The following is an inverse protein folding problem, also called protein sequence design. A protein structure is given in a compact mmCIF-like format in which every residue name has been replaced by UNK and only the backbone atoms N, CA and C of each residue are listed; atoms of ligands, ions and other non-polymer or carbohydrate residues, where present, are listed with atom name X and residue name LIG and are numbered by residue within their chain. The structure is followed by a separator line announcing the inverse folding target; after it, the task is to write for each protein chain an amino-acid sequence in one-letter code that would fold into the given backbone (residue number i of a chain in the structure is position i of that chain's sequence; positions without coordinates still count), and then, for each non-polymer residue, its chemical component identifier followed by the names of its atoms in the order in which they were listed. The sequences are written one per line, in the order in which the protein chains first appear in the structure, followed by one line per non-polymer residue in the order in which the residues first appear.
data_IF_985477964536
#
_entry.id   IF_985477964536
#
_cell.length_a   1.000
_cell.length_b   1.000
_cell.length_c   1.000
_cell.angle_alpha   90.00
_cell.angle_beta   90.00
_cell.angle_gamma   90.00
#
_symmetry.space_group_name_H-M   'P 1'
#
loop_
_entity.id
_entity.type
_entity.pdbx_description
1 polymer ?
#
# COMPACT_ATOMS: atom_id res chain seq x y z
N UNK A 1 0.07 10.33 -28.26
CA UNK A 1 -1.43 9.78 -27.92
C UNK A 1 -1.99 10.58 -26.75
N UNK A 2 -2.99 11.01 -26.82
CA UNK A 2 -3.34 11.89 -26.03
C UNK A 2 -4.78 11.45 -25.30
N UNK A 3 -4.35 11.14 -24.19
CA UNK A 3 -5.72 10.29 -23.22
C UNK A 3 -6.12 11.67 -22.45
N UNK A 4 -7.44 11.55 -22.81
CA UNK A 4 -8.17 13.05 -21.65
C UNK A 4 -8.67 12.78 -20.60
N UNK A 5 -8.31 13.51 -19.59
CA UNK A 5 -8.85 13.38 -18.08
C UNK A 5 -9.96 13.13 -18.09
N UNK A 6 -10.87 12.77 -17.82
CA UNK A 6 -12.26 12.77 -17.30
C UNK A 6 -12.20 13.27 -15.77
N UNK A 7 -11.99 14.26 -15.89
CA UNK A 7 -12.73 15.33 -14.83
C UNK A 7 -13.90 14.96 -13.99
N UNK A 8 -14.73 14.16 -13.23
CA UNK A 8 -15.98 14.17 -13.20
C UNK A 8 -15.84 15.10 -12.22
N UNK A 9 -16.33 16.39 -12.85
CA UNK A 9 -16.84 17.67 -11.86
C UNK A 9 -18.63 17.66 -11.43
N UNK A 10 -18.54 17.41 -10.38
CA UNK A 10 -19.80 17.34 -9.81
C UNK A 10 -20.54 18.71 -9.61
N UNK A 11 -21.30 19.24 -11.13
CA UNK A 11 -21.79 20.07 -10.69
C UNK A 11 -23.20 20.09 -10.16
N UNK A 12 -23.31 20.31 -8.27
CA UNK A 12 -24.21 20.63 -7.88
C UNK A 12 -25.51 21.23 -8.45
N UNK A 13 -26.29 21.51 -9.54
CA UNK A 13 -26.98 21.85 -10.42
C UNK A 13 -28.12 21.81 -9.01
N UNK A 14 -28.15 23.34 -8.16
CA UNK A 14 -29.32 23.20 -6.78
C UNK A 14 -30.38 23.73 -8.34
N UNK A 15 -31.18 22.55 -8.08
CA UNK A 15 -32.64 23.12 -8.90
C UNK A 15 -33.60 23.61 -7.86
N UNK A 16 -33.61 25.16 -7.89
CA UNK A 16 -34.80 25.67 -6.77
C UNK A 16 -35.90 25.31 -7.38
N UNK A 17 -36.80 24.04 -6.76
CA UNK A 17 -37.65 23.55 -6.73
C UNK A 17 -39.08 24.84 -6.20
N UNK A 18 -39.34 25.43 -7.22
CA UNK A 18 -40.31 26.89 -6.79
C UNK A 18 -41.77 25.73 -6.06
N UNK A 19 -42.06 25.22 -5.17
CA UNK A 19 -43.17 24.52 -5.12
C UNK A 19 -44.54 25.82 -5.38
N UNK A 20 -45.02 25.43 -6.69
CA UNK A 20 -46.37 26.16 -6.66
C UNK A 20 -47.47 25.54 -5.80
N UNK A 21 -47.60 26.79 -4.71
CA UNK A 21 -48.39 26.78 -3.56
C UNK A 21 -50.22 26.73 -4.69
N UNK A 22 -50.41 25.72 -5.39
CA UNK A 22 -52.15 25.55 -4.97
C UNK A 22 -52.90 24.85 -4.13
N UNK A 23 -53.38 25.69 -3.73
CA UNK A 23 -54.02 25.57 -2.54
C UNK A 23 -55.62 24.84 -3.31
N UNK A 24 -55.67 23.32 -3.48
CA UNK A 24 -56.64 23.18 -4.07
C UNK A 24 -56.94 21.44 -2.66
N UNK A 25 -57.59 21.80 -1.66
CA UNK A 25 -57.64 20.63 -0.72
C UNK A 25 -58.45 19.31 -1.45
N UNK A 26 -57.58 18.60 -2.21
CA UNK A 26 -57.78 17.55 -2.84
C UNK A 26 -56.80 16.49 -3.67
N UNK A 27 -55.72 16.32 -3.28
CA UNK A 27 -54.54 15.91 -3.51
C UNK A 27 -54.72 14.28 -2.80
N UNK A 28 -55.11 13.01 -3.48
CA UNK A 28 -54.44 12.01 -2.56
C UNK A 28 -52.51 12.24 -2.33
N UNK A 29 -52.75 11.42 -1.18
CA UNK A 29 -51.27 11.68 -0.75
C UNK A 29 -50.19 11.11 -1.65
N UNK A 30 -49.68 12.05 -2.18
CA UNK A 30 -48.58 12.19 -3.12
C UNK A 30 -47.79 11.19 -2.75
N UNK A 31 -47.16 10.13 -3.13
CA UNK A 31 -45.75 9.14 -3.43
C UNK A 31 -44.96 9.79 -3.12
N UNK A 32 -43.98 10.31 -2.17
CA UNK A 32 -42.56 11.19 -2.08
C UNK A 32 -42.07 10.54 -3.22
N UNK A 33 -41.12 10.65 -4.07
CA UNK A 33 -40.41 9.83 -4.92
C UNK A 33 -38.82 9.88 -4.40
N UNK A 34 -38.74 8.01 -4.23
CA UNK A 34 -37.50 7.70 -3.57
C UNK A 34 -36.38 7.50 -4.50
N UNK A 35 -35.33 8.38 -4.28
CA UNK A 35 -33.90 8.22 -5.72
C UNK A 35 -33.55 7.33 -4.78
N UNK A 36 -32.79 6.14 -5.05
CA UNK A 36 -31.91 5.33 -4.59
C UNK A 36 -30.66 5.44 -5.67
N UNK A 37 -29.49 5.65 -4.67
CA UNK A 37 -28.13 6.14 -5.47
C UNK A 37 -27.18 4.43 -5.10
N UNK A 38 -27.11 3.86 -6.09
CA UNK A 38 -26.16 2.98 -6.08
C UNK A 38 -24.86 2.81 -6.64
N UNK A 39 -23.80 2.50 -5.61
CA UNK A 39 -22.11 2.50 -6.82
C UNK A 39 -22.48 0.85 -7.09
N UNK A 40 -22.39 1.61 -8.83
CA UNK A 40 -22.57 -0.64 -9.90
C UNK A 40 -20.61 -0.60 -10.08
N UNK A 41 -19.62 0.82 -9.14
CA UNK A 41 -18.30 0.41 -9.67
C UNK A 41 -18.05 -1.18 -8.91
N UNK A 42 -17.54 -2.13 -9.45
CA UNK A 42 -16.69 -3.03 -9.15
C UNK A 42 -15.63 -3.01 -7.78
N UNK A 43 -15.99 -3.27 -6.53
CA UNK A 43 -14.65 -3.33 -6.09
C UNK A 43 -13.76 -3.95 -6.20
N UNK A 44 -12.60 -2.93 -6.94
CA UNK A 44 -11.10 -3.09 -6.91
C UNK A 44 -10.26 -3.27 -5.50
N UNK A 45 -9.38 -4.80 -5.63
CA UNK A 45 -7.96 -4.44 -4.63
C UNK A 45 -7.20 -3.64 -4.79
N UNK A 46 -7.12 -2.99 -5.91
CA UNK A 46 -5.81 -2.13 -6.19
C UNK A 46 -6.68 -0.91 -7.29
N UNK A 47 -6.24 0.11 -6.70
CA UNK A 47 -6.29 1.42 -7.67
C UNK A 47 -5.13 1.53 -8.56
N UNK A 48 -3.89 1.28 -8.55
CA UNK A 48 -2.66 1.07 -9.12
C UNK A 48 -1.96 0.26 -8.95
N UNK A 49 -1.21 -0.52 -9.79
CA UNK A 49 -0.37 -1.66 -9.49
C UNK A 49 0.76 -1.79 -10.38
N UNK A 50 2.04 -2.47 -9.91
CA UNK A 50 3.13 -2.19 -11.03
C UNK A 50 4.28 -2.92 -9.96
N UNK A 51 5.27 -2.88 -11.04
CA UNK A 51 6.76 -3.68 -10.34
C UNK A 51 7.56 -2.96 -10.06
N UNK A 52 8.67 -2.86 -9.31
CA UNK A 52 9.64 -2.49 -9.17
C UNK A 52 11.00 -3.59 -9.54
N UNK A 53 12.65 -2.92 -9.67
CA UNK A 53 13.29 -3.58 -10.11
C UNK A 53 14.02 -4.41 -8.91
N UNK A 54 14.73 -5.18 -8.28
CA UNK A 54 15.71 -5.81 -7.46
C UNK A 54 16.80 -4.83 -7.08
N UNK A 55 16.95 -4.70 -5.67
CA UNK A 55 17.83 -3.35 -5.37
C UNK A 55 18.78 -4.09 -4.25
N UNK A 56 19.42 -3.93 -5.00
CA UNK A 56 21.49 -4.28 -4.42
C UNK A 56 21.89 -3.76 -3.16
N UNK A 57 22.42 -4.33 -2.24
CA UNK A 57 23.11 -3.40 -0.95
C UNK A 57 23.71 -2.02 -1.24
N UNK A 58 23.16 -1.07 -0.75
CA UNK A 58 23.23 0.12 -0.83
C UNK A 58 22.99 1.11 -1.88
N UNK A 59 22.05 0.61 -2.77
CA UNK A 59 21.17 1.38 -3.99
C UNK A 59 20.05 1.62 -3.82
N UNK A 60 19.07 2.37 -4.18
CA UNK A 60 17.96 2.61 -4.26
C UNK A 60 16.71 2.08 -5.37
N UNK A 61 15.52 2.25 -5.82
CA UNK A 61 14.24 2.27 -6.23
C UNK A 61 13.83 2.92 -6.02
N UNK A 62 12.85 3.83 -7.43
CA UNK A 62 11.81 4.11 -6.81
C UNK A 62 10.49 4.11 -8.09
N UNK A 63 9.46 4.70 -7.52
CA UNK A 63 8.17 4.87 -8.53
C UNK A 63 7.42 5.77 -8.29
N UNK A 64 6.51 5.63 -9.22
CA UNK A 64 5.40 7.26 -9.15
C UNK A 64 3.90 6.72 -9.27
N UNK A 65 3.00 7.09 -8.24
CA UNK A 65 1.80 7.01 -8.31
C UNK A 65 0.82 7.88 -8.08
N UNK A 66 -0.25 8.07 -8.47
CA UNK A 66 -1.14 8.66 -7.93
C UNK A 66 -2.48 8.08 -6.66
N UNK A 67 -2.49 8.87 -6.07
CA UNK A 67 -3.78 8.44 -4.66
C UNK A 67 -4.10 9.68 -4.05
N UNK A 68 -6.01 9.20 -3.56
CA UNK A 68 -6.37 9.76 -2.63
C UNK A 68 -5.78 9.50 -1.02
N UNK A 69 -6.67 10.62 -0.78
CA UNK A 69 -6.91 10.70 0.94
C UNK A 69 -7.85 8.99 1.22
N UNK A 70 -7.48 8.65 2.02
CA UNK A 70 -7.90 7.35 2.42
C UNK A 70 -7.30 5.92 1.81
N UNK A 71 -6.34 6.03 0.70
CA UNK A 71 -5.92 5.05 -0.42
C UNK A 71 -4.52 4.84 0.62
N UNK A 72 -3.68 3.97 0.32
CA UNK A 72 -2.65 2.98 1.05
C UNK A 72 -1.41 2.47 0.39
N UNK A 73 -0.70 2.79 0.36
CA UNK A 73 0.61 1.53 -0.21
C UNK A 73 1.47 0.63 0.67
N UNK A 74 1.05 -0.33 -0.61
CA UNK A 74 1.10 -1.79 -0.40
C UNK A 74 2.72 -2.21 -1.05
N UNK A 75 3.31 -2.82 -0.75
CA UNK A 75 4.29 -4.01 -1.57
C UNK A 75 4.80 -4.97 -0.95
N UNK A 76 5.57 -5.47 -1.67
CA UNK A 76 6.31 -6.82 -1.28
C UNK A 76 7.84 -7.22 -1.70
N UNK A 77 8.77 -7.13 -0.93
CA UNK A 77 10.00 -7.83 -1.79
C UNK A 77 10.86 -8.53 -0.88
N UNK A 78 11.36 -9.84 -1.68
CA UNK A 78 12.11 -10.89 -0.91
C UNK A 78 13.09 -10.76 -0.37
N UNK A 79 13.13 -10.81 0.67
CA UNK A 79 14.45 -11.29 1.68
C UNK A 79 15.37 -12.36 1.22
N UNK A 80 16.18 -11.68 -0.03
CA UNK A 80 16.84 -12.49 -0.87
C UNK A 80 17.93 -14.08 -0.32
N UNK A 81 18.26 -13.56 0.51
CA UNK A 81 19.20 -14.66 1.77
C UNK A 81 18.44 -15.05 2.41
N UNK A 82 17.23 -15.10 1.98
CA UNK A 82 16.30 -16.09 2.91
C UNK A 82 15.79 -17.15 2.14
N UNK A 83 15.18 -18.16 2.59
CA UNK A 83 14.02 -19.52 1.79
C UNK A 83 12.90 -18.80 1.37
N UNK A 84 12.26 -18.23 1.91
CA UNK A 84 10.80 -17.42 1.94
C UNK A 84 10.48 -16.14 2.82
N UNK A 85 11.57 -15.79 3.68
CA UNK A 85 10.82 -14.53 3.86
C UNK A 85 10.83 -13.29 2.74
N UNK A 86 10.08 -11.95 3.68
CA UNK A 86 9.67 -11.20 2.82
C UNK A 86 10.19 -9.67 3.64
N UNK A 87 9.74 -8.48 2.77
CA UNK A 87 9.53 -7.56 3.25
C UNK A 87 8.65 -6.92 2.84
N UNK A 88 7.53 -6.37 3.57
CA UNK A 88 6.38 -5.41 3.46
C UNK A 88 5.48 -4.74 4.19
N UNK A 89 5.12 -3.53 4.12
CA UNK A 89 3.92 -3.47 5.29
C UNK A 89 3.11 -3.74 6.01
N UNK A 90 2.82 -4.02 7.36
CA UNK A 90 1.46 -4.32 7.75
C UNK A 90 -0.04 -4.11 7.12
N UNK A 91 -1.04 -4.54 6.85
CA UNK A 91 -1.76 -4.63 6.45
C UNK A 91 -2.63 -3.57 7.37
N UNK A 92 -2.98 -2.79 7.26
CA UNK A 92 -3.70 -2.39 5.19
C UNK A 92 -2.55 -1.67 4.63
N UNK A 93 -1.66 -1.76 4.87
CA UNK A 93 -0.65 -0.52 4.32
C UNK A 93 -0.09 0.93 4.94
N UNK A 94 0.69 1.48 3.99
CA UNK A 94 1.52 2.59 4.49
C UNK A 94 0.28 3.82 4.12
N UNK A 95 0.04 4.43 5.31
CA UNK A 95 -1.19 5.96 4.76
C UNK A 95 -0.35 6.71 4.28
N UNK A 96 -0.89 7.05 3.10
CA UNK A 96 -0.36 8.27 2.26
C UNK A 96 -0.69 9.85 2.18
N UNK A 97 -1.71 9.56 3.48
CA UNK A 97 -2.31 11.12 3.99
C UNK A 97 -2.84 11.25 5.36
N UNK A 98 -2.44 11.91 6.09
CA UNK A 98 -3.31 12.27 7.60
C UNK A 98 -4.55 12.40 7.12
N UNK A 99 -5.18 12.43 9.08
CA UNK A 99 -6.81 12.60 9.00
C UNK A 99 -7.30 13.90 8.55
N UNK A 100 -6.36 14.93 8.25
CA UNK A 100 -6.73 16.25 7.43
C UNK A 100 -6.14 16.31 6.24
N UNK A 101 -6.01 15.39 5.31
CA UNK A 101 -5.59 15.10 4.30
C UNK A 101 -4.52 16.24 4.03
N UNK A 102 -3.27 15.75 4.82
CA UNK A 102 -2.03 16.01 4.20
C UNK A 102 -1.04 15.13 3.92
N UNK A 103 -0.97 15.38 2.76
CA UNK A 103 0.18 13.64 2.23
C UNK A 103 1.58 13.74 3.39
N UNK A 104 1.73 12.56 3.81
CA UNK A 104 2.84 12.03 4.44
C UNK A 104 4.17 12.11 2.90
N UNK A 105 5.06 12.80 4.15
CA UNK A 105 6.90 12.86 3.49
C UNK A 105 7.73 12.97 4.09
N UNK A 106 9.13 12.57 3.35
CA UNK A 106 10.24 11.95 4.00
C UNK A 106 10.23 11.02 4.40
N UNK A 107 11.25 10.14 5.63
CA UNK A 107 11.36 8.69 5.83
C UNK A 107 10.10 8.71 6.49
N UNK A 108 9.82 7.25 6.32
CA UNK A 108 8.55 6.50 6.91
C UNK A 108 8.90 5.47 8.00
N UNK A 109 9.30 6.11 8.81
CA UNK A 109 9.92 4.98 10.17
C UNK A 109 8.96 3.77 10.31
N UNK A 110 9.91 2.28 10.48
CA UNK A 110 8.47 1.26 10.88
C UNK A 110 7.36 1.29 9.64
N UNK A 111 8.05 1.68 8.73
CA UNK A 111 6.93 1.32 7.61
C UNK A 111 6.59 0.15 6.94
N UNK A 112 7.91 -0.90 7.11
CA UNK A 112 8.24 -2.12 6.52
C UNK A 112 8.51 -3.10 7.57
N UNK A 113 7.75 -4.25 7.69
CA UNK A 113 7.99 -5.62 8.39
C UNK A 113 8.49 -6.65 7.66
N UNK A 114 9.15 -7.67 8.37
CA UNK A 114 10.17 -8.86 7.81
C UNK A 114 8.81 -10.07 8.05
N UNK A 115 8.75 -10.50 6.93
CA UNK A 115 7.12 -11.70 7.53
C UNK A 115 8.07 -13.22 6.83
N UNK A 116 7.63 -14.22 7.29
CA UNK A 116 7.88 -15.60 6.86
C UNK A 116 6.89 -16.03 6.07
N UNK A 117 6.86 -16.24 5.37
CA UNK A 117 5.33 -16.82 4.24
C UNK A 117 5.30 -18.23 4.52
N UNK A 118 5.48 -18.71 5.15
CA UNK A 118 5.03 -19.54 5.92
C UNK A 118 5.23 -21.23 5.03
N UNK A 119 5.80 -21.41 3.76
CA UNK A 119 6.62 -22.30 3.11
C UNK A 119 7.00 -23.10 3.34
N UNK A 120 8.22 -22.58 3.77
CA UNK A 120 9.94 -22.96 4.44
C UNK A 120 9.55 -23.48 5.24
N UNK A 121 10.45 -24.25 5.83
CA UNK A 121 11.44 -24.23 7.11
C UNK A 121 12.23 -23.26 7.02
N UNK A 122 11.96 -22.01 8.52
CA UNK A 122 13.37 -21.20 8.50
C UNK A 122 14.08 -21.68 8.86
N UNK A 123 15.54 -21.31 7.98
CA UNK A 123 16.86 -20.94 7.70
C UNK A 123 17.79 -19.80 8.61
N UNK A 124 18.48 -19.37 9.21
CA UNK A 124 19.63 -18.60 10.01
C UNK A 124 19.68 -17.67 7.81
N UNK A 125 18.94 -16.63 7.76
CA UNK A 125 19.64 -15.70 7.14
C UNK A 125 20.60 -15.61 6.35
N UNK A 126 21.15 -15.37 5.27
CA UNK A 126 22.51 -15.47 4.66
C UNK A 126 22.95 -15.93 3.50
N UNK A 127 24.33 -15.41 2.71
CA UNK A 127 24.35 -15.93 1.57
C UNK A 127 24.34 -17.40 1.20
N UNK A 128 24.24 -18.37 2.16
CA UNK A 128 24.31 -19.51 2.22
C UNK A 128 23.48 -20.79 2.59
N UNK A 129 21.95 -19.90 2.67
CA UNK A 129 20.67 -20.14 3.13
C UNK A 129 20.04 -21.23 1.78
N UNK A 130 19.41 -22.02 1.90
CA UNK A 130 18.89 -23.45 1.25
C UNK A 130 17.85 -22.83 0.01
N UNK A 131 18.16 -22.59 -1.17
CA UNK A 131 17.10 -22.48 -2.36
C UNK A 131 16.70 -23.44 -2.92
N UNK A 132 15.10 -24.47 -2.89
CA UNK A 132 14.26 -23.40 -2.08
C UNK A 132 14.14 -24.18 -0.74
N UNK A 133 14.84 -24.87 0.28
CA UNK A 133 15.24 -25.09 1.28
C UNK A 133 13.79 -26.23 1.42
N UNK A 134 13.49 -26.46 2.74
CA UNK A 134 12.48 -27.69 3.23
C UNK A 134 11.04 -26.93 3.20
N UNK A 135 10.09 -27.96 2.70
CA UNK A 135 8.79 -27.08 2.32
C UNK A 135 7.87 -27.46 3.60
N UNK A 136 7.41 -26.56 4.06
CA UNK A 136 6.25 -26.38 5.11
C UNK A 136 5.17 -25.74 4.77
N UNK A 137 3.91 -26.34 5.95
CA UNK A 137 2.94 -25.73 5.62
C UNK A 137 2.36 -24.66 6.66
N UNK A 138 3.05 -23.47 6.66
CA UNK A 138 2.56 -22.70 7.46
C UNK A 138 1.30 -21.15 7.23
N UNK A 139 1.55 -20.03 7.93
CA UNK A 139 0.94 -19.45 7.68
C UNK A 139 1.71 -17.85 7.16
N UNK A 140 1.23 -17.23 6.81
CA UNK A 140 2.43 -15.93 6.60
C UNK A 140 2.25 -15.05 8.48
N UNK A 141 3.45 -14.87 9.02
CA UNK A 141 3.52 -14.23 9.83
C UNK A 141 4.63 -13.56 10.21
N UNK A 142 4.48 -12.44 11.48
CA UNK A 142 6.01 -11.32 11.64
C UNK A 142 7.25 -12.29 12.18
N UNK A 143 7.90 -12.04 11.88
CA UNK A 143 9.61 -12.98 11.94
C UNK A 143 10.39 -11.38 12.33
N UNK A 144 10.60 -11.44 13.91
CA UNK A 144 11.46 -10.27 14.59
C UNK A 144 12.25 -11.11 15.94
N UNK A 145 13.45 -10.62 15.97
CA UNK A 145 14.05 -11.23 17.04
C UNK A 145 14.92 -12.26 16.70
N UNK A 146 14.72 -13.41 17.69
CA UNK A 146 15.31 -14.27 17.46
C UNK A 146 14.33 -15.74 17.85
N UNK A 147 14.00 -16.69 16.90
CA UNK A 147 12.87 -17.85 16.68
C UNK A 147 13.26 -19.21 18.22
N UNK A 148 12.70 -19.45 18.00
CA UNK A 148 12.54 -21.01 18.81
C UNK A 148 13.57 -21.86 18.46
N UNK A 149 14.10 -22.19 17.33
CA UNK A 149 15.30 -22.81 16.69
C UNK A 149 16.39 -22.13 16.85
N UNK A 150 16.84 -20.85 17.20
CA UNK A 150 17.57 -19.99 17.27
C UNK A 150 18.31 -19.51 16.41
N UNK A 151 17.58 -19.05 15.20
CA UNK A 151 17.66 -18.16 14.33
C UNK A 151 17.31 -17.02 14.64
N UNK A 152 18.23 -15.66 13.68
CA UNK A 152 17.87 -14.51 14.58
C UNK A 152 17.94 -13.39 13.19
N UNK A 153 16.60 -12.93 13.46
CA UNK A 153 15.97 -11.88 12.08
C UNK A 153 16.41 -10.81 12.13
N UNK A 154 17.05 -9.65 11.69
CA UNK A 154 17.35 -8.35 11.91
C UNK A 154 15.73 -7.34 11.65
N UNK A 155 15.85 -6.40 12.46
CA UNK A 155 14.91 -5.63 12.37
C UNK A 155 14.18 -4.89 10.50
N UNK A 156 13.61 -5.24 10.24
CA UNK A 156 13.41 -4.77 8.67
C UNK A 156 13.37 -3.35 8.23
N UNK A 157 13.65 -2.32 9.21
CA UNK A 157 13.55 -0.61 9.25
C UNK A 157 16.05 -0.88 9.00
N UNK A 158 16.36 -2.10 9.54
CA UNK A 158 17.56 -1.89 9.67
C UNK A 158 18.16 -1.97 8.27
N UNK A 159 17.53 -2.60 7.26
CA UNK A 159 17.74 -3.40 6.15
C UNK A 159 16.83 -2.30 4.75
N UNK A 160 15.81 -1.76 5.67
CA UNK A 160 14.83 -1.34 4.15
C UNK A 160 14.73 -0.45 4.74
N UNK A 161 14.79 1.14 4.29
CA UNK A 161 14.41 2.71 4.39
C UNK A 161 12.90 2.91 3.14
N UNK A 162 12.29 3.29 3.40
CA UNK A 162 10.86 3.56 2.60
C UNK A 162 10.50 5.26 2.67
N UNK A 163 10.96 5.82 1.76
CA UNK A 163 10.45 7.58 1.82
C UNK A 163 9.45 8.12 0.87
N UNK A 164 8.74 9.15 1.07
CA UNK A 164 7.61 9.26 0.21
C UNK A 164 8.13 10.85 0.27
N UNK A 165 8.12 11.08 -1.39
CA UNK A 165 7.99 12.86 -1.61
C UNK A 165 6.51 13.00 -2.27
N UNK A 166 5.92 14.35 -2.14
CA UNK A 166 4.76 14.43 -3.22
C UNK A 166 4.65 15.57 -3.49
N UNK A 167 4.12 15.68 -5.27
CA UNK A 167 4.41 16.67 -6.15
C UNK A 167 2.47 17.49 -5.89
N UNK A 168 2.43 18.61 -5.28
CA UNK A 168 1.22 18.74 -5.08
C UNK A 168 0.30 19.48 -6.25
N UNK A 169 1.08 20.13 -7.55
CA UNK A 169 0.82 20.32 -8.86
C UNK A 169 0.43 19.38 -9.55
N UNK A 170 1.01 18.31 -9.47
CA UNK A 170 0.59 16.75 -9.95
C UNK A 170 -0.17 15.64 -9.25
N UNK A 171 -0.21 15.96 -8.16
CA UNK A 171 -0.70 14.97 -6.99
C UNK A 171 -0.47 13.81 -7.49
N UNK A 172 1.35 13.68 -7.60
CA UNK A 172 1.67 12.63 -7.65
C UNK A 172 2.43 12.58 -5.96
N UNK A 173 2.80 10.89 -6.02
CA UNK A 173 3.47 10.26 -4.93
C UNK A 173 4.78 10.08 -5.61
N UNK A 174 6.04 9.80 -5.07
CA UNK A 174 7.27 9.28 -5.08
C UNK A 174 7.72 8.24 -4.36
N UNK A 175 8.25 6.93 -4.26
CA UNK A 175 8.07 6.56 -2.79
C UNK A 175 9.59 5.89 -3.40
N UNK A 176 10.39 6.01 -2.78
CA UNK A 176 11.66 5.84 -2.84
C UNK A 176 12.47 4.65 -1.33
N UNK A 177 12.33 3.36 -2.27
CA UNK A 177 12.84 2.13 -1.75
C UNK A 177 14.50 1.69 -1.59
N UNK A 178 14.90 2.17 0.06
CA UNK A 178 15.82 2.03 -0.02
C UNK A 178 16.74 1.05 0.35
N UNK A 179 18.06 0.12 -0.27
CA UNK A 179 18.38 -1.41 0.16
C UNK A 179 19.52 -0.52 1.57
N UNK A 180 19.30 -0.39 2.64
CA UNK A 180 20.10 -0.26 3.72
C UNK A 180 21.08 -0.80 4.12
N UNK A 181 21.58 -2.44 3.87
CA UNK A 181 21.83 -3.79 4.32
C UNK A 181 23.21 -3.57 4.29
N UNK A 182 23.79 -2.52 2.99
CA UNK A 182 25.15 -2.62 2.70
C UNK A 182 26.19 -2.28 4.26
N UNK A 183 27.13 -3.41 4.09
CA UNK A 183 28.18 -3.17 4.68
C UNK A 183 27.65 -3.92 6.54
N UNK A 184 26.96 -4.64 6.35
CA UNK A 184 26.07 -5.26 7.38
C UNK A 184 26.16 -6.59 7.65
N UNK A 185 25.87 -7.26 8.73
CA UNK A 185 26.49 -8.93 8.68
C UNK A 185 25.00 -9.25 8.32
N UNK A 186 23.80 -8.57 8.20
CA UNK A 186 22.79 -8.82 7.19
C UNK A 186 22.40 -8.24 5.64
N UNK A 187 23.68 -7.99 5.04
CA UNK A 187 23.70 -7.50 4.09
C UNK A 187 22.40 -8.94 2.77
N UNK A 188 22.05 -8.22 1.92
CA UNK A 188 20.66 -8.74 1.30
C UNK A 188 20.55 -7.93 -0.03
N UNK A 189 20.67 -8.73 -0.93
CA UNK A 189 19.59 -8.05 -2.15
C UNK A 189 18.03 -7.92 -1.49
N UNK A 190 17.22 -7.31 -2.32
CA UNK A 190 15.43 -7.10 -2.64
C UNK A 190 15.11 -7.14 -3.44
#
# INVERSE_FOLDING_TARGET
YFYPAFAAALLFAGFAFTACDDDDDNSAPGTKPTIKFENVIPTKNYVQSGTFAAVAPGATTSFTFHAAKGQRLMFATMYSYSNDLFFAPENPGIALFNDSGVPYTGVIANAVKLWDNGTRVNEQPGPNVNHPGVAQAGVVSEVNGTDTEGHTYPAASSLLQVSLTFDAVQSLFTCTISNISNGTSNETPF
#
